data_IF_063750108006
#
_entry.id   IF_063750108006
#
_cell.length_a   1.000
_cell.length_b   1.000
_cell.length_c   1.000
_cell.angle_alpha   90.00
_cell.angle_beta   90.00
_cell.angle_gamma   90.00
#
_symmetry.space_group_name_H-M   'P 1'
#
loop_
_entity.id
_entity.type
_entity.pdbx_description
1 polymer ?
#
# COMPACT_ATOMS: atom_id res chain seq x y z
N UNK A 1 -25.98 39.04 63.55
CA UNK A 1 -24.86 38.31 64.91
C UNK A 1 -24.01 37.73 63.87
N UNK A 2 -22.85 38.12 63.99
CA UNK A 2 -21.20 37.53 63.18
C UNK A 2 -21.17 36.21 62.53
N UNK A 3 -20.69 36.18 61.20
CA UNK A 3 -19.72 35.46 60.93
C UNK A 3 -18.48 35.86 59.90
N UNK A 4 -17.65 36.96 59.79
CA UNK A 4 -16.21 36.35 59.05
C UNK A 4 -15.67 35.58 58.67
N UNK A 5 -14.84 36.35 57.98
CA UNK A 5 -13.54 35.70 57.11
C UNK A 5 -13.94 35.02 55.59
N UNK A 6 -12.93 35.05 54.45
CA UNK A 6 -11.77 35.74 54.65
C UNK A 6 -11.29 36.29 53.24
N UNK A 7 -10.49 37.47 53.81
CA UNK A 7 -9.91 38.20 52.29
C UNK A 7 -8.46 36.86 51.55
N UNK A 8 -8.68 36.86 50.52
CA UNK A 8 -7.49 36.74 49.77
C UNK A 8 -6.83 37.14 48.66
N UNK A 9 -5.54 38.30 49.02
CA UNK A 9 -4.66 38.31 48.11
C UNK A 9 -4.89 38.98 46.78
N UNK A 10 -4.84 39.78 46.77
CA UNK A 10 -4.09 40.16 45.33
C UNK A 10 -2.78 39.03 44.77
N UNK A 11 -2.97 38.76 44.03
CA UNK A 11 -1.67 37.86 43.30
C UNK A 11 -1.97 37.93 41.72
N UNK A 12 -1.15 38.70 41.00
CA UNK A 12 -0.92 38.84 39.68
C UNK A 12 -1.19 37.36 38.85
N UNK A 13 -2.14 37.16 38.04
CA UNK A 13 -2.35 36.02 37.25
C UNK A 13 -0.82 35.90 35.70
N UNK A 14 -0.24 35.78 35.75
CA UNK A 14 0.65 35.52 34.52
C UNK A 14 -0.51 35.24 33.12
N UNK A 15 -0.13 36.09 32.00
CA UNK A 15 -1.35 35.71 30.66
C UNK A 15 -1.01 34.29 30.52
N UNK A 16 -2.03 33.60 30.49
CA UNK A 16 -1.73 31.95 29.80
C UNK A 16 -1.29 32.50 28.30
N UNK A 17 -0.11 32.41 27.71
CA UNK A 17 0.49 32.15 26.33
C UNK A 17 -0.38 31.11 25.57
N UNK A 18 -1.37 31.91 25.06
CA UNK A 18 -2.11 31.07 23.87
C UNK A 18 -1.56 30.59 22.89
N UNK A 19 -0.08 29.67 22.78
CA UNK A 19 0.38 28.93 22.01
C UNK A 19 -0.60 28.49 21.24
N UNK A 20 -0.16 27.88 19.39
CA UNK A 20 -1.29 27.45 18.96
C UNK A 20 -1.46 25.61 19.75
N UNK A 21 -2.87 25.51 20.07
CA UNK A 21 -3.01 24.43 20.27
C UNK A 21 -2.79 23.46 18.96
N UNK A 22 -2.29 22.30 19.26
CA UNK A 22 -1.78 21.27 18.38
C UNK A 22 -3.35 20.67 17.97
N UNK A 23 -3.23 20.79 16.60
CA UNK A 23 -4.43 20.17 15.71
C UNK A 23 -5.05 18.88 16.37
N UNK A 24 -6.11 18.28 16.98
CA UNK A 24 -6.35 17.51 17.99
C UNK A 24 -6.38 16.25 16.88
N UNK A 25 -6.11 16.40 15.53
CA UNK A 25 -6.18 15.00 15.02
C UNK A 25 -4.92 13.75 14.52
N UNK A 26 -3.68 15.23 14.97
CA UNK A 26 -2.42 14.55 14.76
C UNK A 26 -2.23 13.57 16.42
N UNK A 27 -3.64 13.77 17.41
CA UNK A 27 -3.35 12.85 18.26
C UNK A 27 -3.73 11.58 18.17
N UNK A 28 -4.41 11.55 16.83
CA UNK A 28 -5.03 10.49 16.53
C UNK A 28 -4.45 9.20 15.24
N UNK A 29 -3.45 8.71 15.52
CA UNK A 29 -3.07 7.47 14.72
C UNK A 29 -4.23 6.29 15.20
N UNK A 30 -5.25 6.22 14.61
CA UNK A 30 -6.09 4.94 15.07
C UNK A 30 -5.29 3.70 15.01
N UNK A 31 -4.29 3.44 14.52
CA UNK A 31 -3.68 1.99 14.29
C UNK A 31 -2.20 2.50 14.46
N UNK A 32 -1.36 2.71 15.59
CA UNK A 32 -0.06 2.49 15.75
C UNK A 32 0.28 1.28 15.26
N UNK A 33 0.32 0.98 14.92
CA UNK A 33 0.99 -0.54 14.07
C UNK A 33 2.27 0.37 13.29
N UNK A 34 3.45 -0.60 13.56
CA UNK A 34 5.08 -0.22 12.89
C UNK A 34 4.26 0.01 11.63
N UNK A 35 4.81 0.46 10.38
CA UNK A 35 4.76 0.33 9.14
C UNK A 35 5.43 -1.25 9.05
N UNK A 36 4.86 -1.92 7.74
CA UNK A 36 5.66 -2.92 7.47
C UNK A 36 7.25 -2.36 6.78
N UNK A 37 8.57 -3.67 6.85
CA UNK A 37 9.51 -3.59 6.16
C UNK A 37 8.76 -3.34 4.73
N UNK A 38 9.76 -2.68 3.82
CA UNK A 38 10.30 -2.48 2.48
C UNK A 38 9.16 -3.70 2.04
N UNK A 39 10.18 -5.06 2.05
CA UNK A 39 10.05 -5.86 1.43
C UNK A 39 8.46 -6.47 1.86
N UNK A 40 7.95 -6.23 3.15
CA UNK A 40 6.70 -6.91 3.33
C UNK A 40 5.23 -6.26 2.35
N UNK A 41 6.02 -4.63 2.69
CA UNK A 41 4.85 -4.13 1.78
C UNK A 41 4.89 -4.16 0.44
N UNK A 42 6.20 -4.77 -0.37
CA UNK A 42 5.94 -4.75 -2.16
C UNK A 42 5.27 -6.63 -2.03
N UNK A 43 5.29 -7.58 -0.86
CA UNK A 43 4.72 -8.54 -1.12
C UNK A 43 3.21 -8.43 -0.49
N UNK A 44 2.85 -7.58 -0.26
CA UNK A 44 1.31 -6.78 0.03
C UNK A 44 1.11 -6.21 -0.92
N UNK A 45 1.53 -5.48 -1.88
CA UNK A 45 0.79 -4.81 -3.23
C UNK A 45 1.04 -5.84 -4.26
N UNK A 46 1.42 -6.96 -4.79
CA UNK A 46 1.47 -8.27 -5.14
C UNK A 46 0.37 -8.87 -4.77
N UNK A 47 0.27 -9.28 -3.81
CA UNK A 47 -1.19 -10.13 -3.09
C UNK A 47 -2.32 -9.42 -3.40
N UNK A 48 -2.48 -8.17 -3.13
CA UNK A 48 -3.63 -6.97 -3.53
C UNK A 48 -3.71 -7.40 -5.29
N UNK A 49 -2.59 -7.07 -5.96
CA UNK A 49 -2.65 -7.42 -7.01
C UNK A 49 -3.62 -8.49 -7.68
N UNK A 50 -2.73 -9.55 -7.47
CA UNK A 50 -3.35 -11.11 -7.33
C UNK A 50 -4.89 -11.34 -6.94
N UNK A 51 -5.29 -10.74 -5.67
CA UNK A 51 -6.74 -10.96 -4.94
C UNK A 51 -7.24 -10.76 -5.60
N UNK A 52 -7.33 -9.08 -6.82
CA UNK A 52 -8.00 -8.33 -7.20
C UNK A 52 -8.19 -8.76 -8.21
N UNK A 53 -7.35 -9.29 -9.36
CA UNK A 53 -7.28 -10.49 -10.70
C UNK A 53 -7.98 -11.46 -10.26
N UNK A 54 -7.89 -11.88 -8.94
CA UNK A 54 -9.11 -13.52 -8.88
C UNK A 54 -10.57 -12.47 -8.91
N UNK A 55 -10.31 -11.64 -8.07
CA UNK A 55 -11.72 -10.65 -7.84
C UNK A 55 -12.78 -10.54 -9.06
N UNK A 56 -11.89 -9.80 -10.22
CA UNK A 56 -11.81 -9.27 -11.77
C UNK A 56 -12.46 -10.81 -12.45
N UNK A 57 -11.64 -11.85 -12.15
CA UNK A 57 -12.10 -13.04 -12.92
C UNK A 57 -13.15 -13.88 -12.59
N UNK A 58 -13.87 -13.88 -11.05
CA UNK A 58 -14.97 -14.33 -10.92
C UNK A 58 -16.17 -13.32 -11.26
N UNK A 59 -15.90 -11.83 -11.00
CA UNK A 59 -16.94 -11.47 -11.42
C UNK A 59 -17.44 -11.21 -13.14
N UNK A 60 -15.99 -11.18 -14.07
CA UNK A 60 -16.20 -11.81 -15.38
C UNK A 60 -16.66 -12.87 -15.42
N UNK A 61 -16.25 -14.02 -15.22
CA UNK A 61 -16.87 -15.03 -15.60
C UNK A 61 -18.88 -14.98 -14.91
N UNK A 62 -19.02 -14.61 -13.94
CA UNK A 62 -21.00 -14.43 -13.50
C UNK A 62 -21.39 -13.51 -14.43
N UNK A 63 -20.54 -12.49 -15.23
CA UNK A 63 -21.37 -11.52 -15.91
C UNK A 63 -21.27 -11.86 -17.64
N UNK A 64 -19.99 -12.52 -18.06
CA UNK A 64 -19.56 -12.68 -19.25
C UNK A 64 -20.00 -13.70 -20.18
N UNK A 65 -20.15 -14.51 -18.63
CA UNK A 65 -20.60 -16.08 -19.16
C UNK A 65 -19.58 -17.30 -19.93
N UNK A 66 -18.10 -16.76 -19.99
CA UNK A 66 -17.22 -17.43 -20.67
C UNK A 66 -16.06 -17.23 -20.32
N UNK A 67 -15.38 -18.62 -20.18
CA UNK A 67 -13.47 -18.08 -19.02
C UNK A 67 -13.06 -17.68 -19.85
N UNK A 68 -12.82 -17.75 -21.45
CA UNK A 68 -12.04 -17.20 -22.15
C UNK A 68 -11.92 -15.94 -22.17
N UNK A 69 -13.48 -15.21 -22.06
CA UNK A 69 -13.10 -13.73 -21.96
C UNK A 69 -12.52 -13.21 -20.55
N UNK A 70 -12.92 -13.57 -19.56
CA UNK A 70 -12.17 -13.52 -18.25
C UNK A 70 -10.63 -13.41 -18.16
N UNK A 71 -10.01 -14.64 -18.83
CA UNK A 71 -8.46 -14.90 -18.70
C UNK A 71 -8.08 -13.24 -19.26
N UNK A 72 -9.09 -13.17 -20.90
CA UNK A 72 -8.23 -11.99 -21.23
C UNK A 72 -8.35 -10.28 -20.42
N UNK A 73 -9.58 -10.64 -20.03
CA UNK A 73 -9.55 -9.33 -19.07
C UNK A 73 -8.95 -9.31 -17.88
N UNK A 74 -8.17 -10.20 -17.29
CA UNK A 74 -7.23 -10.38 -16.20
C UNK A 74 -5.96 -10.80 -16.61
N UNK A 75 -5.61 -10.96 -18.30
CA UNK A 75 -4.44 -10.88 -18.48
C UNK A 75 -3.99 -9.42 -18.67
N UNK A 76 -4.99 -8.35 -19.24
CA UNK A 76 -4.91 -6.78 -19.58
C UNK A 76 -4.38 -6.08 -18.35
N UNK A 77 -5.55 -6.88 -17.40
CA UNK A 77 -5.04 -5.96 -16.03
C UNK A 77 -3.95 -6.20 -15.88
N UNK A 78 -3.41 -7.54 -15.23
CA UNK A 78 -2.00 -7.74 -14.64
C UNK A 78 -0.91 -6.72 -15.52
N UNK A 79 -0.82 -7.01 -17.02
CA UNK A 79 -0.34 -6.69 -17.65
C UNK A 79 -0.01 -5.30 -17.63
N UNK A 80 -1.30 -4.22 -17.53
CA UNK A 80 -0.68 -3.20 -17.26
C UNK A 80 -0.09 -2.73 -15.55
N UNK A 81 -0.25 -3.26 -14.80
CA UNK A 81 0.14 -3.61 -13.56
C UNK A 81 1.64 -3.74 -14.00
N UNK A 82 1.96 -4.58 -14.40
CA UNK A 82 3.58 -5.10 -14.58
C UNK A 82 4.09 -4.10 -15.43
N UNK A 83 3.52 -3.54 -16.63
CA UNK A 83 4.35 -2.23 -17.20
C UNK A 83 4.38 -0.85 -16.62
N UNK A 84 3.37 -0.40 -15.73
CA UNK A 84 3.73 0.75 -15.28
C UNK A 84 4.48 0.42 -13.99
N UNK A 85 4.78 -0.71 -13.05
CA UNK A 85 5.41 -1.23 -12.08
C UNK A 85 6.88 -1.53 -12.93
N UNK A 86 6.93 -1.80 -13.80
CA UNK A 86 8.74 -2.13 -14.59
C UNK A 86 8.71 -0.44 -14.88
N UNK A 87 8.02 0.58 -15.70
CA UNK A 87 8.58 1.54 -15.82
C UNK A 87 8.70 2.58 -14.95
N UNK A 88 8.86 3.56 -15.46
CA UNK A 88 9.18 4.84 -14.75
C UNK A 88 8.24 5.88 -14.20
N UNK A 89 7.27 5.38 -14.34
CA UNK A 89 5.46 6.36 -14.31
C UNK A 89 5.26 5.70 -12.92
N UNK A 90 5.76 4.16 -12.33
CA UNK A 90 5.11 3.94 -10.91
C UNK A 90 5.49 5.14 -9.63
N UNK A 91 4.53 5.59 -8.81
CA UNK A 91 4.75 6.59 -8.28
C UNK A 91 3.90 6.01 -6.77
N UNK A 92 4.72 5.40 -5.90
CA UNK A 92 4.04 4.97 -4.48
C UNK A 92 3.37 6.99 -3.73
N UNK A 93 2.55 7.49 -4.29
CA UNK A 93 1.72 8.23 -3.20
C UNK A 93 1.37 7.93 -1.77
N UNK A 94 1.79 8.30 -1.07
CA UNK A 94 1.62 8.14 0.55
C UNK A 94 0.32 8.59 0.66
N UNK A 95 -0.59 7.99 1.16
CA UNK A 95 -1.96 8.31 1.80
C UNK A 95 -2.16 9.00 2.95
N UNK A 96 -1.53 8.54 3.47
CA UNK A 96 -1.80 9.06 5.22
C UNK A 96 -1.35 10.15 6.03
N UNK A 97 -2.18 10.92 6.45
CA UNK A 97 -1.90 12.21 7.10
C UNK A 97 -0.63 12.15 8.69
N UNK A 98 -0.03 11.07 8.07
CA UNK A 98 1.36 10.50 8.79
C UNK A 98 2.77 10.96 8.11
N UNK A 99 3.91 10.71 8.77
CA UNK A 99 5.45 10.79 8.62
C UNK A 99 4.87 9.56 7.54
N UNK A 100 5.87 10.62 6.34
CA UNK A 100 6.46 9.19 5.53
C UNK A 100 7.74 8.91 6.13
N UNK A 101 7.64 7.21 5.54
CA UNK A 101 8.65 6.17 6.00
C UNK A 101 9.59 6.59 5.18
N UNK A 102 11.04 6.43 5.86
CA UNK A 102 12.43 6.83 5.17
C UNK A 102 12.79 5.66 4.26
N UNK A 103 12.02 4.63 4.32
CA UNK A 103 12.48 3.51 3.54
C UNK A 103 11.74 3.56 2.40
N UNK A 104 10.71 4.06 2.31
CA UNK A 104 9.88 4.28 1.23
C UNK A 104 10.25 4.98 -0.18
N UNK A 105 10.24 4.94 -1.19
CA UNK A 105 11.12 5.62 -2.29
C UNK A 105 9.71 5.84 -3.15
N UNK A 106 9.53 6.81 -3.88
CA UNK A 106 8.35 7.19 -4.93
C UNK A 106 8.78 6.13 -6.13
N UNK A 107 10.04 5.94 -6.06
CA UNK A 107 10.21 4.80 -7.53
C UNK A 107 10.22 3.32 -6.92
N UNK A 108 10.32 2.50 -8.05
CA UNK A 108 10.29 0.77 -7.95
C UNK A 108 11.51 0.83 -8.31
N UNK A 109 12.69 -0.13 -7.07
CA UNK A 109 14.00 -0.49 -7.28
C UNK A 109 14.24 -1.20 -7.65
N UNK A 110 15.07 -2.02 -8.41
CA UNK A 110 15.46 -3.16 -8.86
C UNK A 110 15.81 -4.56 -8.13
N UNK A 111 15.74 -4.21 -6.73
CA UNK A 111 15.16 -5.34 -6.06
C UNK A 111 14.09 -5.15 -5.84
N UNK A 112 12.92 -4.54 -5.52
CA UNK A 112 11.44 -4.08 -5.36
C UNK A 112 10.77 -5.19 -6.82
N UNK A 113 11.63 -5.17 -8.31
CA UNK A 113 10.78 -5.71 -8.97
C UNK A 113 11.31 -7.25 -9.10
N UNK A 114 12.46 -7.46 -8.20
CA UNK A 114 12.85 -8.81 -8.34
C UNK A 114 11.85 -9.37 -7.44
N UNK A 115 11.85 -8.56 -5.81
CA UNK A 115 10.76 -9.25 -4.90
C UNK A 115 10.06 -9.38 -5.30
N UNK A 116 8.76 -8.38 -6.26
CA UNK A 116 7.39 -8.34 -6.99
C UNK A 116 7.15 -9.66 -7.96
N UNK A 117 8.68 -10.03 -8.81
CA UNK A 117 8.41 -11.34 -9.34
C UNK A 117 8.56 -12.34 -8.80
N UNK A 118 9.20 -12.63 -7.25
CA UNK A 118 8.56 -13.66 -6.64
C UNK A 118 7.78 -14.31 -6.21
N UNK A 119 7.28 -12.98 -5.18
CA UNK A 119 6.13 -12.78 -5.22
C UNK A 119 4.56 -13.34 -5.87
N UNK A 120 4.70 -12.71 -7.02
CA UNK A 120 3.73 -13.30 -7.93
C UNK A 120 3.88 -15.06 -8.74
N UNK A 121 5.35 -15.37 -8.87
CA UNK A 121 5.40 -16.65 -8.89
C UNK A 121 5.13 -17.86 -7.28
N UNK A 122 4.81 -16.79 -6.45
CA UNK A 122 4.41 -17.79 -5.15
C UNK A 122 2.83 -17.88 -5.76
N UNK A 123 2.41 -16.54 -5.96
CA UNK A 123 0.36 -16.80 -5.91
C UNK A 123 0.42 -16.98 -7.26
N UNK A 124 1.46 -17.69 -8.30
CA UNK A 124 1.23 -18.71 -9.53
C UNK A 124 0.81 -19.40 -9.11
N UNK A 125 1.39 -20.14 -7.95
CA UNK A 125 1.35 -21.85 -7.04
C UNK A 125 0.06 -21.93 -6.46
N UNK A 126 -0.54 -20.97 -6.07
CA UNK A 126 -1.57 -20.76 -5.58
C UNK A 126 -3.20 -20.63 -6.29
N UNK A 127 -2.79 -20.47 -7.59
CA UNK A 127 -3.86 -19.84 -8.57
C UNK A 127 -4.96 -21.12 -8.89
N UNK A 128 -6.03 -20.60 -9.04
CA UNK A 128 -7.11 -21.77 -9.38
C UNK A 128 -7.14 -22.30 -10.75
N UNK A 129 -6.76 -22.21 -11.04
CA UNK A 129 -6.45 -22.29 -12.66
C UNK A 129 -5.33 -22.12 -13.61
N UNK A 130 -5.34 -23.13 -14.05
CA UNK A 130 -3.65 -22.92 -15.14
C UNK A 130 -3.90 -21.59 -15.96
N UNK A 131 -4.78 -20.89 -16.45
CA UNK A 131 -4.97 -20.18 -17.25
C UNK A 131 -4.42 -18.73 -15.94
N UNK A 132 -4.79 -18.51 -14.87
CA UNK A 132 -4.65 -17.69 -14.05
C UNK A 132 -2.83 -17.83 -13.44
N UNK A 133 -2.63 -19.49 -13.31
CA UNK A 133 -1.33 -19.62 -13.33
C UNK A 133 -0.48 -19.44 -14.01
N UNK A 134 -0.48 -19.27 -15.29
CA UNK A 134 0.32 -19.01 -16.56
C UNK A 134 0.54 -17.40 -16.67
N UNK A 135 -0.95 -16.31 -16.37
CA UNK A 135 -0.50 -15.21 -15.92
C UNK A 135 0.43 -14.42 -14.84
N UNK A 136 0.25 -15.39 -14.06
CA UNK A 136 0.85 -15.07 -13.06
C UNK A 136 2.33 -15.21 -13.02
N UNK A 137 2.43 -16.20 -13.39
CA UNK A 137 4.04 -16.83 -13.49
C UNK A 137 4.72 -15.94 -14.77
N UNK A 138 4.28 -15.39 -15.73
CA UNK A 138 4.34 -14.85 -16.70
C UNK A 138 5.11 -13.12 -16.18
N UNK A 139 3.94 -12.69 -15.53
CA UNK A 139 4.00 -11.24 -15.00
C UNK A 139 5.36 -11.58 -13.87
N UNK A 140 5.87 -12.74 -13.38
CA UNK A 140 6.69 -13.05 -12.24
C UNK A 140 7.99 -12.98 -13.09
N UNK A 141 8.28 -13.55 -13.85
CA UNK A 141 8.96 -13.41 -14.79
C UNK A 141 9.61 -12.53 -15.46
N UNK A 142 8.50 -11.60 -16.21
CA UNK A 142 8.59 -10.46 -16.61
C UNK A 142 9.72 -9.29 -15.71
N UNK A 143 9.11 -9.32 -14.63
CA UNK A 143 9.34 -8.48 -13.26
C UNK A 143 11.43 -8.84 -12.54
N UNK A 144 11.23 -10.18 -12.91
CA UNK A 144 12.18 -10.58 -12.23
C UNK A 144 13.65 -9.99 -13.06
N UNK A 145 13.29 -10.65 -14.84
CA UNK A 145 14.17 -9.80 -15.53
C UNK A 145 14.59 -8.40 -15.71
N UNK A 146 13.19 -7.91 -15.38
CA UNK A 146 13.34 -6.41 -15.67
C UNK A 146 14.12 -6.13 -14.37
N UNK A 147 14.46 -6.75 -13.60
CA UNK A 147 15.14 -5.95 -11.76
C UNK A 147 16.38 -6.60 -11.79
N UNK A 148 16.74 -7.77 -12.98
CA UNK A 148 17.77 -8.26 -13.01
C UNK A 148 18.55 -7.46 -13.85
N UNK A 149 18.46 -7.12 -15.09
CA UNK A 149 18.74 -5.69 -15.97
C UNK A 149 18.65 -4.45 -15.76
N UNK A 150 17.71 -4.07 -14.58
CA UNK A 150 18.47 -2.57 -13.77
C UNK A 150 19.68 -2.54 -12.85
N UNK A 151 19.63 -3.94 -12.10
CA UNK A 151 20.78 -4.16 -11.60
C UNK A 151 22.26 -4.40 -12.56
N UNK A 152 22.75 -4.44 -13.77
CA UNK A 152 23.81 -4.55 -14.39
C UNK A 152 23.74 -3.29 -14.77
#
# INVERSE_FOLDING_TARGET
MQSTAAAFSTGHAPRLGAGPLPDPWAAIALNPQPLPPRVDFISAVVREVADRALLIYDVAIAQRGGRDQSVLIVGDYVSRFVDDYCGDDFRFKWPFPGPHPDWLTERVTSIDLVVAGLNFEHESALAPTNDLQQIFQEAGSILRRAGADRMR
#
